data_IF_472702695167
#
_entry.id   IF_472702695167
#
_cell.length_a   1.000
_cell.length_b   1.000
_cell.length_c   1.000
_cell.angle_alpha   90.00
_cell.angle_beta   90.00
_cell.angle_gamma   90.00
#
_symmetry.space_group_name_H-M   'P 1'
#
loop_
_entity.id
_entity.type
_entity.pdbx_description
1 polymer ?
#
# COMPACT_ATOMS: atom_id res chain seq x y z
N UNK A 1 18.42 -20.91 16.83
CA UNK A 1 18.26 -19.68 16.24
C UNK A 1 16.63 -19.75 16.96
N UNK A 2 15.38 -20.49 16.67
CA UNK A 2 14.22 -20.30 17.13
C UNK A 2 13.84 -20.39 18.87
N UNK A 3 15.01 -21.12 19.50
CA UNK A 3 15.16 -20.91 21.39
C UNK A 3 15.11 -19.29 21.44
N UNK A 4 16.17 -18.94 20.92
CA UNK A 4 16.52 -17.58 21.47
C UNK A 4 15.15 -16.73 20.77
N UNK A 5 15.19 -16.99 19.78
CA UNK A 5 13.43 -15.91 19.23
C UNK A 5 12.07 -15.87 20.50
N UNK A 6 11.90 -17.22 20.41
CA UNK A 6 11.28 -17.40 21.52
C UNK A 6 11.31 -17.00 23.09
N UNK A 7 12.83 -16.58 23.41
CA UNK A 7 13.26 -16.18 24.66
C UNK A 7 12.77 -15.01 24.78
N UNK A 8 13.31 -14.17 23.59
CA UNK A 8 12.57 -12.58 23.29
C UNK A 8 11.66 -12.58 23.31
N UNK A 9 10.43 -13.11 22.49
CA UNK A 9 9.30 -12.55 22.76
C UNK A 9 8.49 -12.94 24.06
N UNK A 10 8.96 -13.83 24.88
CA UNK A 10 7.97 -13.81 25.83
C UNK A 10 8.87 -12.73 27.17
N UNK A 11 10.27 -12.82 27.14
CA UNK A 11 10.84 -11.46 27.56
C UNK A 11 10.35 -9.92 27.29
N UNK A 12 9.53 -9.15 25.88
CA UNK A 12 9.68 -8.84 25.36
C UNK A 12 7.22 -8.46 25.69
N UNK A 13 6.67 -9.98 26.04
CA UNK A 13 5.34 -10.17 26.11
C UNK A 13 4.70 -10.24 24.82
N UNK A 14 4.86 -10.37 23.66
CA UNK A 14 4.70 -9.85 22.37
C UNK A 14 4.07 -11.41 22.17
N UNK A 15 2.97 -11.29 22.05
CA UNK A 15 2.40 -13.01 21.44
C UNK A 15 1.91 -12.83 19.96
N UNK A 16 3.17 -13.49 19.20
CA UNK A 16 3.01 -13.68 17.84
C UNK A 16 1.40 -14.50 17.44
N UNK A 17 1.09 -14.13 16.22
CA UNK A 17 -0.53 -14.51 15.51
C UNK A 17 0.04 -16.36 15.48
N UNK A 18 -1.06 -17.04 15.89
CA UNK A 18 -0.47 -18.38 16.16
C UNK A 18 -0.07 -18.92 14.94
N UNK A 19 -0.54 -18.76 13.71
CA UNK A 19 -0.32 -19.16 11.92
C UNK A 19 1.16 -18.50 11.67
N UNK A 20 1.43 -17.77 12.01
CA UNK A 20 2.80 -16.54 12.21
C UNK A 20 4.05 -17.04 13.03
N UNK A 21 3.60 -17.48 14.04
CA UNK A 21 4.33 -18.08 14.82
C UNK A 21 4.95 -19.80 14.77
N UNK A 22 3.77 -20.22 13.71
CA UNK A 22 3.97 -21.79 13.31
C UNK A 22 4.75 -21.47 12.05
N UNK A 23 4.98 -20.56 10.71
CA UNK A 23 5.66 -20.57 9.75
C UNK A 23 6.71 -20.03 10.43
N UNK A 24 7.58 -19.39 10.94
CA UNK A 24 8.28 -18.82 11.85
C UNK A 24 9.13 -19.75 12.07
N UNK A 25 9.16 -20.80 12.77
CA UNK A 25 9.59 -21.71 13.37
C UNK A 25 9.89 -22.99 11.94
N UNK A 26 8.34 -23.52 10.96
CA UNK A 26 8.29 -23.81 9.37
C UNK A 26 9.52 -23.62 8.68
N UNK A 27 10.18 -22.51 8.76
CA UNK A 27 11.00 -22.14 7.32
C UNK A 27 12.64 -21.50 8.44
N UNK A 28 12.49 -21.94 9.49
CA UNK A 28 13.85 -22.29 10.33
C UNK A 28 14.62 -23.73 10.21
N UNK A 29 13.85 -24.68 10.27
CA UNK A 29 14.01 -25.84 10.17
C UNK A 29 14.65 -26.09 8.54
N UNK A 30 15.87 -26.69 8.61
CA UNK A 30 16.85 -26.89 7.29
C UNK A 30 16.27 -28.29 6.97
N UNK A 31 15.66 -27.55 5.40
CA UNK A 31 15.39 -28.42 4.29
C UNK A 31 14.45 -28.08 3.12
N UNK A 32 13.86 -27.11 3.72
CA UNK A 32 12.02 -26.86 2.58
C UNK A 32 11.75 -25.35 2.64
N UNK A 33 12.53 -24.35 3.12
CA UNK A 33 12.69 -22.93 3.27
C UNK A 33 11.78 -22.21 2.14
N UNK A 34 12.17 -22.25 1.22
CA UNK A 34 11.63 -21.71 -0.35
C UNK A 34 10.02 -22.40 -0.47
N UNK A 35 10.27 -23.18 -0.37
CA UNK A 35 8.93 -24.37 -0.36
C UNK A 35 7.67 -23.57 0.85
N UNK A 36 8.07 -23.15 1.84
CA UNK A 36 7.41 -22.40 2.66
C UNK A 36 6.84 -21.15 2.35
N UNK A 37 7.74 -20.21 1.88
CA UNK A 37 7.41 -18.96 1.55
C UNK A 37 6.57 -19.39 0.28
N UNK A 38 6.66 -20.08 -1.06
CA UNK A 38 6.07 -20.37 -1.62
C UNK A 38 4.25 -20.87 -1.23
N UNK A 39 4.06 -21.79 -0.15
CA UNK A 39 3.22 -22.28 0.04
C UNK A 39 2.27 -21.28 0.71
N UNK A 40 2.98 -20.02 1.78
CA UNK A 40 2.51 -19.08 2.40
C UNK A 40 1.93 -18.21 1.68
N UNK A 41 2.40 -17.70 0.46
CA UNK A 41 2.17 -16.74 -0.49
C UNK A 41 1.02 -17.19 -1.18
N UNK A 42 0.66 -18.46 -1.93
CA UNK A 42 -0.08 -19.53 -2.58
C UNK A 42 -1.62 -19.31 -1.83
N UNK A 43 -1.41 -19.82 -0.06
CA UNK A 43 -2.54 -19.42 1.07
C UNK A 43 -3.21 -18.26 1.09
N UNK A 44 -2.60 -17.05 0.87
CA UNK A 44 -2.69 -15.44 1.18
C UNK A 44 -3.33 -15.21 -0.23
N UNK A 45 -3.00 -15.44 -1.01
CA UNK A 45 -3.29 -15.20 -2.42
C UNK A 45 -5.18 -15.81 -3.01
N UNK A 46 -4.94 -17.05 -1.93
CA UNK A 46 -6.40 -18.10 -2.43
C UNK A 46 -5.87 -18.54 -3.72
N UNK A 47 -4.50 -19.42 -4.02
CA UNK A 47 -4.38 -19.90 -5.02
C UNK A 47 -3.45 -21.48 -4.66
N UNK A 48 -3.78 -21.80 -3.34
CA UNK A 48 -3.77 -23.08 -2.90
C UNK A 48 -4.87 -24.18 -3.38
N UNK A 49 -6.09 -23.79 -3.31
CA UNK A 49 -6.98 -24.33 -4.68
C UNK A 49 -6.55 -24.84 -5.24
N UNK A 50 -5.86 -24.22 -6.39
CA UNK A 50 -5.16 -24.62 -7.29
C UNK A 50 -4.05 -24.91 -7.60
N UNK A 51 -2.89 -24.76 -6.92
CA UNK A 51 -1.34 -24.84 -6.39
C UNK A 51 -0.67 -26.13 -8.20
N UNK A 52 -1.46 -26.95 -8.09
CA UNK A 52 -1.26 -28.07 -8.67
C UNK A 52 -1.70 -27.97 -9.76
N UNK A 53 -2.10 -27.28 -10.01
CA UNK A 53 -3.23 -26.69 -11.84
C UNK A 53 -2.31 -26.07 -12.91
N UNK A 54 -2.35 -26.71 -13.71
CA UNK A 54 -1.70 -25.89 -15.00
C UNK A 54 -2.33 -24.30 -15.20
N UNK A 55 -1.36 -23.18 -15.45
CA UNK A 55 -1.53 -21.74 -15.66
C UNK A 55 -2.33 -21.98 -16.75
N UNK A 56 -2.03 -22.59 -17.97
CA UNK A 56 -2.94 -21.94 -19.03
C UNK A 56 -2.53 -21.51 -20.06
N UNK A 57 -2.90 -21.38 -20.98
CA UNK A 57 -2.93 -20.34 -22.43
C UNK A 57 -3.90 -20.09 -22.81
N UNK A 58 -3.97 -19.24 -24.23
CA UNK A 58 -5.08 -18.94 -25.21
C UNK A 58 -5.96 -20.14 -25.51
N UNK A 59 -4.69 -21.58 -25.69
CA UNK A 59 -5.39 -22.83 -26.47
C UNK A 59 -5.51 -23.67 -25.46
N UNK A 60 -4.74 -23.86 -24.41
CA UNK A 60 -5.03 -24.69 -23.27
C UNK A 60 -5.77 -24.04 -22.43
N UNK A 61 -6.98 -24.49 -21.52
CA UNK A 61 -7.59 -24.23 -20.51
C UNK A 61 -6.47 -24.27 -19.23
N UNK A 62 -6.44 -23.03 -18.58
CA UNK A 62 -5.70 -23.29 -17.22
C UNK A 62 -6.45 -22.92 -15.82
N UNK A 63 -5.95 -22.26 -15.27
CA UNK A 63 -6.64 -21.10 -13.95
C UNK A 63 -7.49 -19.88 -14.57
N UNK A 64 -7.91 -19.90 -14.11
CA UNK A 64 -8.72 -18.43 -14.43
C UNK A 64 -8.33 -17.27 -14.00
N UNK A 65 -8.92 -15.93 -15.20
CA UNK A 65 -7.93 -14.81 -15.23
C UNK A 65 -7.65 -14.24 -13.76
N UNK A 66 -8.05 -14.13 -12.94
CA UNK A 66 -8.30 -13.72 -11.92
C UNK A 66 -7.20 -14.39 -10.61
N UNK A 67 -7.35 -15.55 -10.91
CA UNK A 67 -6.08 -16.19 -10.40
C UNK A 67 -4.55 -16.20 -10.75
N UNK A 68 -4.71 -16.14 -12.31
CA UNK A 68 -3.78 -15.43 -13.18
C UNK A 68 -2.71 -14.34 -12.53
N UNK A 69 -3.79 -13.18 -12.37
CA UNK A 69 -3.32 -12.41 -11.99
C UNK A 69 -2.95 -12.10 -10.41
N UNK A 70 -3.75 -12.69 -9.75
CA UNK A 70 -2.77 -13.22 -8.07
C UNK A 70 -1.44 -14.67 -8.19
N UNK A 71 -1.44 -15.54 -9.41
CA UNK A 71 -0.12 -15.63 -9.57
C UNK A 71 1.46 -14.88 -9.80
N UNK A 72 0.87 -14.13 -11.04
CA UNK A 72 1.67 -12.95 -11.41
C UNK A 72 2.14 -11.82 -9.72
N UNK A 73 1.15 -11.87 -9.10
CA UNK A 73 1.32 -10.72 -7.85
C UNK A 73 2.49 -11.94 -7.04
N UNK A 74 2.03 -13.03 -6.72
CA UNK A 74 2.18 -14.19 -6.14
C UNK A 74 3.94 -13.91 -6.32
N UNK A 75 4.16 -14.42 -7.98
CA UNK A 75 5.64 -14.86 -8.30
C UNK A 75 6.45 -13.38 -7.97
N UNK A 76 6.07 -12.25 -7.97
CA UNK A 76 6.68 -10.81 -7.23
C UNK A 76 7.18 -10.62 -5.56
N UNK A 77 6.48 -11.51 -4.87
CA UNK A 77 6.30 -11.73 -3.45
C UNK A 77 7.25 -12.69 -2.97
N UNK A 78 7.30 -13.76 -3.42
CA UNK A 78 8.24 -15.31 -3.23
C UNK A 78 10.08 -14.75 -3.33
N UNK A 79 10.13 -13.92 -4.30
CA UNK A 79 11.85 -12.81 -4.74
C UNK A 79 12.32 -12.57 -3.96
N UNK A 80 13.22 -12.57 -3.76
CA UNK A 80 14.29 -11.74 -2.50
C UNK A 80 14.32 -10.06 -2.78
N UNK A 81 13.22 -9.45 -3.02
CA UNK A 81 13.13 -8.21 -3.30
C UNK A 81 13.19 -7.05 -1.84
N UNK A 82 13.82 -6.72 -1.81
CA UNK A 82 13.87 -5.19 -0.58
C UNK A 82 13.28 -4.03 -1.33
N UNK A 83 12.47 -3.92 -2.44
CA UNK A 83 11.13 -2.67 -2.82
C UNK A 83 10.79 -3.41 -4.06
N UNK A 84 9.24 -2.89 -3.63
CA UNK A 84 8.26 -4.10 -4.41
C UNK A 84 7.43 -2.40 -4.66
N UNK A 85 7.24 -2.38 -6.27
CA UNK A 85 6.20 -1.36 -6.90
C UNK A 85 5.22 -2.49 -7.86
N UNK A 86 3.93 -1.88 -7.24
CA UNK A 86 2.74 -2.63 -7.45
C UNK A 86 1.67 -1.87 -8.14
N UNK A 87 1.58 -1.75 -9.33
CA UNK A 87 0.85 -1.51 -9.98
C UNK A 87 -0.71 -1.62 -10.24
N UNK A 88 -1.57 -0.51 -10.24
CA UNK A 88 -3.00 -1.56 -10.21
C UNK A 88 -3.58 -2.77 -10.20
N UNK A 89 -3.12 -3.32 -8.49
CA UNK A 89 -3.26 -4.47 -8.28
C UNK A 89 -5.01 -5.15 -7.72
N UNK A 90 -5.88 -4.18 -7.66
CA UNK A 90 -7.39 -4.06 -7.76
C UNK A 90 -8.05 -4.67 -8.72
N UNK A 91 -7.91 -4.56 -9.96
CA UNK A 91 -8.85 -4.67 -11.31
C UNK A 91 -9.09 -6.01 -11.24
N UNK A 92 -10.16 -6.22 -11.32
CA UNK A 92 -10.99 -7.93 -11.66
C UNK A 92 -10.33 -8.71 -10.18
N UNK A 93 -9.99 -8.13 -9.08
CA UNK A 93 -10.44 -8.60 -7.37
C UNK A 93 -11.97 -7.80 -6.48
N UNK A 94 -12.48 -8.64 -5.97
CA UNK A 94 -13.42 -8.47 -4.93
C UNK A 94 -12.18 -7.33 -3.75
N UNK A 95 -13.26 -6.88 -3.04
CA UNK A 95 -12.68 -5.83 -1.89
C UNK A 95 -12.10 -6.52 -0.69
N UNK A 96 -12.58 -7.78 -0.71
CA UNK A 96 -12.34 -8.84 0.66
C UNK A 96 -10.95 -8.97 0.06
N UNK A 97 -10.58 -9.55 -0.94
CA UNK A 97 -9.72 -10.43 -1.51
C UNK A 97 -8.19 -9.39 -1.83
N UNK A 98 -8.30 -8.32 -2.51
CA UNK A 98 -7.69 -6.85 -2.43
C UNK A 98 -6.95 -6.74 -0.94
N UNK A 99 -7.80 -6.56 0.38
CA UNK A 99 -7.45 -6.01 1.78
C UNK A 99 -7.07 -7.41 1.89
N UNK A 100 -7.07 -8.53 1.65
CA UNK A 100 -6.14 -9.95 1.88
C UNK A 100 -4.68 -9.78 1.06
N UNK A 101 -4.53 -9.22 0.21
CA UNK A 101 -3.35 -8.79 -0.58
C UNK A 101 -2.41 -7.81 0.36
N UNK A 102 -3.24 -6.84 0.83
CA UNK A 102 -2.43 -5.68 0.96
C UNK A 102 -1.67 -5.54 2.22
N UNK A 103 -2.81 -6.25 3.19
CA UNK A 103 -2.33 -6.47 4.60
C UNK A 103 -1.52 -7.87 4.66
N UNK A 104 -1.77 -8.37 3.97
CA UNK A 104 -0.38 -9.33 4.07
C UNK A 104 0.92 -9.18 3.63
N UNK A 105 0.71 -8.09 2.83
CA UNK A 105 2.41 -7.71 2.04
C UNK A 105 3.16 -6.60 2.74
N UNK A 106 2.18 -5.66 3.07
CA UNK A 106 2.13 -4.69 3.93
C UNK A 106 2.52 -4.93 5.46
N UNK A 107 2.27 -6.27 5.97
CA UNK A 107 2.49 -7.06 6.86
C UNK A 107 4.44 -7.20 7.35
N UNK A 108 4.90 -6.50 8.09
CA UNK A 108 6.58 -6.46 8.11
C UNK A 108 7.31 -8.09 8.38
N UNK A 109 6.44 -8.88 9.25
CA UNK A 109 6.83 -10.31 9.53
C UNK A 109 6.68 -11.15 8.15
N UNK A 110 5.93 -10.95 7.46
CA UNK A 110 5.45 -11.40 6.06
C UNK A 110 6.81 -11.57 5.20
N UNK A 111 7.26 -10.36 4.69
CA UNK A 111 8.28 -10.16 4.08
C UNK A 111 9.25 -9.24 4.31
N UNK A 112 10.82 -9.47 4.19
CA UNK A 112 11.64 -8.48 4.67
C UNK A 112 11.78 -7.26 3.69
N UNK A 113 10.69 -6.86 3.21
CA UNK A 113 10.57 -5.52 2.12
C UNK A 113 10.78 -4.30 3.24
N UNK A 114 12.20 -3.31 2.69
CA UNK A 114 12.72 -2.30 3.13
C UNK A 114 10.99 -1.23 2.57
N UNK A 115 10.95 -1.25 1.27
CA UNK A 115 9.96 -0.45 0.84
C UNK A 115 8.60 -0.96 0.08
N UNK A 116 7.71 -0.72 0.21
CA UNK A 116 6.43 -0.81 -0.90
C UNK A 116 5.87 0.22 -1.68
N UNK A 117 5.43 0.04 -3.01
CA UNK A 117 4.74 1.05 -3.38
C UNK A 117 3.36 0.54 -3.82
N UNK A 118 2.35 0.89 -3.66
CA UNK A 118 1.32 0.62 -3.91
C UNK A 118 0.55 1.49 -5.04
N UNK A 119 -0.16 1.16 -6.40
CA UNK A 119 -1.47 1.91 -6.34
C UNK A 119 -2.58 1.39 -6.79
N UNK A 120 -3.51 1.94 -6.24
CA UNK A 120 -4.91 1.44 -6.48
C UNK A 120 -5.91 2.13 -6.74
N UNK A 121 -6.73 1.56 -7.64
CA UNK A 121 -8.05 2.42 -7.83
C UNK A 121 -9.40 2.42 -6.82
N UNK A 122 -9.46 3.22 -6.30
CA UNK A 122 -10.57 3.55 -5.35
C UNK A 122 -11.00 2.58 -4.36
N UNK A 123 -9.63 2.00 -3.33
CA UNK A 123 -9.80 1.52 -2.56
C UNK A 123 -10.86 1.25 -1.43
N UNK A 124 -11.53 0.18 -1.00
CA UNK A 124 -12.02 0.39 0.39
C UNK A 124 -11.76 0.94 1.83
N UNK A 125 -12.68 1.47 2.34
CA UNK A 125 -12.05 2.09 3.39
C UNK A 125 -11.03 1.07 4.25
N UNK A 126 -11.39 -0.06 4.74
CA UNK A 126 -10.59 -1.01 5.06
C UNK A 126 -9.29 -1.12 4.61
N UNK A 127 -9.25 -1.07 3.37
CA UNK A 127 -7.79 -1.16 2.61
C UNK A 127 -7.04 0.12 2.16
N UNK A 128 -7.98 1.31 3.03
CA UNK A 128 -6.83 2.96 2.31
C UNK A 128 -6.40 2.55 3.64
N UNK A 129 -7.37 2.04 4.79
CA UNK A 129 -6.51 2.63 6.43
C UNK A 129 -5.10 1.07 6.45
N UNK A 130 -4.95 0.51 5.98
CA UNK A 130 -3.66 -0.34 5.88
C UNK A 130 -2.32 0.76 5.02
N UNK A 131 -2.61 1.70 4.86
CA UNK A 131 -1.82 2.78 4.38
C UNK A 131 -1.13 3.67 5.63
N UNK A 132 0.40 4.02 5.53
CA UNK A 132 1.12 4.37 6.69
C UNK A 132 0.98 5.88 5.92
N UNK A 133 1.34 5.80 4.25
CA UNK A 133 1.71 6.98 3.92
C UNK A 133 0.54 7.01 2.46
N UNK A 134 0.46 8.33 2.04
CA UNK A 134 -0.33 8.41 0.69
C UNK A 134 0.46 9.46 -0.22
N UNK A 135 0.66 9.49 -1.46
CA UNK A 135 1.29 9.94 -2.60
C UNK A 135 0.17 10.20 -3.78
N UNK A 136 -0.77 11.39 -3.65
CA UNK A 136 -1.99 11.71 -4.48
C UNK A 136 -1.07 12.55 -5.57
N UNK A 137 -1.57 11.96 -6.57
CA UNK A 137 -1.65 12.71 -8.17
C UNK A 137 -2.64 13.04 -8.65
N UNK A 138 -2.05 14.24 -9.27
CA UNK A 138 -3.23 14.95 -9.88
C UNK A 138 -2.70 16.07 -11.39
N UNK A 139 -3.29 15.81 -12.75
CA UNK A 139 -2.83 16.63 -13.56
C UNK A 139 -1.36 16.59 -13.97
N UNK A 140 -0.68 15.51 -13.45
CA UNK A 140 0.90 15.22 -13.47
C UNK A 140 1.65 15.86 -12.26
N UNK A 141 1.27 16.55 -10.90
CA UNK A 141 1.61 17.07 -10.36
C UNK A 141 1.44 16.06 -8.77
N UNK A 142 2.34 16.03 -7.67
CA UNK A 142 2.39 15.19 -6.68
C UNK A 142 1.09 16.45 -5.70
N UNK A 143 0.16 16.95 -5.20
CA UNK A 143 -1.10 17.18 -4.51
C UNK A 143 -0.67 16.90 -3.05
N UNK A 144 0.31 16.01 -2.70
CA UNK A 144 -0.39 15.41 -1.15
C UNK A 144 1.01 14.27 -1.18
N UNK A 145 2.05 14.28 -0.63
CA UNK A 145 3.05 13.12 -0.37
C UNK A 145 3.09 12.84 1.50
N UNK A 146 2.58 12.30 2.35
CA UNK A 146 2.87 11.94 3.02
C UNK A 146 2.15 11.10 4.51
N UNK A 147 2.18 11.07 5.56
CA UNK A 147 1.67 10.11 6.52
C UNK A 147 0.10 10.36 6.53
N UNK A 148 -0.91 9.29 5.98
CA UNK A 148 -2.36 8.87 5.43
C UNK A 148 -2.81 9.97 6.67
N UNK A 149 -2.78 10.07 7.78
CA UNK A 149 -3.02 10.71 9.20
C UNK A 149 -3.36 12.38 8.76
N UNK A 150 -2.65 12.75 8.07
CA UNK A 150 -2.74 14.58 7.87
C UNK A 150 -3.51 15.08 6.22
N UNK A 151 -3.43 14.05 5.16
CA UNK A 151 -4.18 14.16 4.49
C UNK A 151 -5.28 15.38 4.67
N UNK A 152 -6.32 14.60 4.92
CA UNK A 152 -7.76 15.54 5.87
C UNK A 152 -7.83 16.96 6.34
N UNK A 153 -6.17 17.17 6.83
CA UNK A 153 -5.87 17.82 7.98
C UNK A 153 -5.38 19.02 6.56
N UNK A 154 -4.57 18.81 5.50
CA UNK A 154 -4.44 19.35 4.37
C UNK A 154 -5.25 19.83 3.34
N UNK A 155 -6.48 19.15 2.73
CA UNK A 155 -7.25 19.75 2.66
C UNK A 155 -8.03 20.41 3.33
N UNK A 156 -8.38 20.46 5.09
CA UNK A 156 -9.26 21.38 5.95
C UNK A 156 -8.48 22.64 5.55
N UNK A 157 -7.06 22.88 5.40
CA UNK A 157 -6.31 24.16 5.43
C UNK A 157 -6.71 24.82 3.72
N UNK A 158 -6.84 23.73 3.01
CA UNK A 158 -7.18 24.56 1.87
C UNK A 158 -9.50 24.78 1.38
N UNK A 159 -9.45 24.66 2.63
CA UNK A 159 -11.43 24.45 2.52
C UNK A 159 -12.07 23.51 2.43
N UNK A 160 -11.54 22.63 1.97
CA UNK A 160 -12.12 21.66 1.55
C UNK A 160 -12.64 20.24 2.62
N UNK A 161 -13.35 19.64 2.94
CA UNK A 161 -14.05 18.93 4.37
C UNK A 161 -14.50 17.39 3.83
N UNK A 162 -14.16 16.54 4.11
CA UNK A 162 -14.82 15.03 3.81
C UNK A 162 -16.01 15.16 4.20
N UNK A 163 -17.19 14.66 3.70
CA UNK A 163 -18.43 14.14 4.26
C UNK A 163 -18.02 12.76 4.90
N UNK A 164 -18.88 12.53 5.79
CA UNK A 164 -18.77 11.59 7.03
C UNK A 164 -19.21 10.29 6.52
N UNK A 165 -19.78 10.15 5.91
CA UNK A 165 -20.34 8.74 4.78
C UNK A 165 -19.65 8.77 3.67
N UNK A 166 -18.14 9.74 3.25
CA UNK A 166 -17.73 9.40 1.76
C UNK A 166 -16.48 8.89 2.26
N UNK A 167 -16.37 7.57 1.65
CA UNK A 167 -14.70 7.20 1.79
C UNK A 167 -13.47 7.77 1.94
N UNK A 168 -12.16 8.02 2.53
CA UNK A 168 -11.50 9.26 1.81
C UNK A 168 -11.18 9.49 0.98
N UNK A 169 -10.69 7.75 -0.08
CA UNK A 169 -9.83 7.71 -1.01
C UNK A 169 -11.05 8.11 -2.35
N UNK A 170 -12.12 8.13 -1.78
CA UNK A 170 -13.04 8.57 -2.97
C UNK A 170 -13.26 10.15 -2.97
N UNK A 171 -12.63 10.51 -2.02
CA UNK A 171 -13.29 12.02 -1.00
C UNK A 171 -12.29 12.85 -2.37
N UNK A 172 -10.75 12.18 -1.77
CA UNK A 172 -9.45 12.27 -2.49
C UNK A 172 -9.01 12.36 -3.90
N UNK A 173 -9.99 11.69 -4.72
CA UNK A 173 -9.99 11.35 -6.16
C UNK A 173 -11.07 12.69 -6.71
N UNK A 174 -11.81 12.93 -5.85
CA UNK A 174 -13.21 13.53 -6.07
C UNK A 174 -12.52 15.27 -5.89
N UNK A 175 -12.02 15.56 -4.75
CA UNK A 175 -11.43 16.63 -4.29
C UNK A 175 -10.80 17.32 -5.57
N UNK A 176 -10.00 16.63 -6.56
CA UNK A 176 -8.62 17.08 -6.85
C UNK A 176 -9.14 17.51 -8.45
N UNK A 177 -10.10 16.34 -8.56
CA UNK A 177 -11.64 16.27 -9.83
C UNK A 177 -11.86 17.78 -10.07
N UNK A 178 -11.98 18.62 -11.34
CA UNK A 178 -12.23 19.66 -11.51
C UNK A 178 -14.13 19.61 -11.64
N UNK A 179 -14.68 18.39 -11.99
CA UNK A 179 -16.34 18.49 -11.78
C UNK A 179 -16.61 18.06 -10.80
N UNK A 180 -15.90 17.28 -9.61
CA UNK A 180 -16.89 17.17 -8.34
C UNK A 180 -16.34 17.86 -7.35
N UNK A 181 -15.46 18.69 -7.30
CA UNK A 181 -14.68 19.24 -6.11
C UNK A 181 -15.62 20.04 -5.45
N UNK A 182 -16.19 21.30 -6.14
CA UNK A 182 -17.53 21.85 -5.40
C UNK A 182 -18.24 21.59 -4.06
N UNK A 183 -18.93 20.04 -4.21
CA UNK A 183 -19.65 19.87 -3.33
C UNK A 183 -18.81 19.64 -1.88
N UNK A 184 -17.31 19.26 -1.91
CA UNK A 184 -16.71 19.68 -0.53
C UNK A 184 -16.23 20.77 0.14
N UNK A 185 -16.67 21.84 -1.03
CA UNK A 185 -16.02 22.97 -0.43
C UNK A 185 -17.30 23.48 1.40
N UNK A 186 -16.57 23.78 2.64
CA UNK A 186 -16.49 23.75 3.80
C UNK A 186 -17.54 24.95 4.04
N UNK A 187 -17.30 26.13 3.19
CA UNK A 187 -18.29 27.71 3.68
C UNK A 187 -19.30 27.58 2.17
N UNK A 188 -20.34 27.18 2.91
CA UNK A 188 -21.73 27.24 1.63
C UNK A 188 -21.74 28.62 1.53
N UNK A 189 -21.50 29.61 2.21
CA UNK A 189 -21.41 31.26 2.56
C UNK A 189 -20.46 31.71 1.40
N UNK A 190 -19.96 31.40 1.43
CA UNK A 190 -18.83 31.78 0.36
C UNK A 190 -18.50 31.05 -1.08
N UNK A 191 -18.38 31.54 -2.15
CA UNK A 191 -18.22 30.94 -4.19
C UNK A 191 -16.91 30.19 -3.37
N UNK A 192 -17.14 28.93 -4.19
CA UNK A 192 -16.04 28.11 -4.05
C UNK A 192 -14.81 28.77 -5.00
N UNK A 193 -13.61 29.04 -4.55
CA UNK A 193 -12.56 29.86 -5.39
C UNK A 193 -12.10 28.58 -6.15
N UNK A 194 -11.73 28.99 -7.39
CA UNK A 194 -11.21 27.57 -8.44
C UNK A 194 -9.69 27.62 -8.14
N UNK A 195 -9.53 26.28 -7.12
CA UNK A 195 -8.53 25.92 -6.85
C UNK A 195 -7.93 25.46 -7.83
N UNK A 196 -6.59 25.72 -8.31
CA UNK A 196 -6.27 24.60 -9.59
C UNK A 196 -5.25 23.81 -8.54
N UNK A 197 -5.21 21.97 -9.49
CA UNK A 197 -4.02 21.82 -9.18
C UNK A 197 -2.60 22.22 -8.71
N UNK A 198 -2.37 22.99 -9.07
CA UNK A 198 -0.78 23.98 -9.29
C UNK A 198 -0.97 24.63 -7.91
N UNK A 199 -2.42 25.35 -7.23
CA UNK A 199 -2.15 25.78 -6.24
C UNK A 199 -2.39 24.62 -4.96
N UNK A 200 -2.83 23.50 -5.30
CA UNK A 200 -2.51 22.54 -4.04
C UNK A 200 -1.37 22.50 -4.21
N UNK A 201 -0.23 21.86 -5.02
CA UNK A 201 0.41 21.00 -5.46
C UNK A 201 1.70 22.37 -4.24
N UNK A 202 1.36 24.16 -5.01
CA UNK A 202 1.89 24.77 -3.81
C UNK A 202 1.51 24.95 -2.60
N UNK A 203 0.37 24.62 -2.37
CA UNK A 203 0.15 24.82 -0.79
C UNK A 203 1.00 23.85 -0.17
N UNK A 204 1.13 22.49 -0.74
CA UNK A 204 1.61 21.45 0.48
C UNK A 204 2.67 21.44 0.59
N UNK A 205 3.86 22.21 -0.39
CA UNK A 205 5.31 22.76 -0.52
C UNK A 205 4.79 23.50 1.09
N UNK A 206 4.02 24.47 1.43
CA UNK A 206 3.58 24.94 2.72
C UNK A 206 3.08 24.51 3.46
N UNK A 207 2.67 23.57 3.36
CA UNK A 207 1.88 22.59 4.73
C UNK A 207 3.23 21.89 5.55
N UNK A 208 2.99 21.48 6.69
CA UNK A 208 4.03 21.21 8.07
C UNK A 208 4.18 20.00 7.30
N UNK A 209 3.75 18.91 6.91
CA UNK A 209 4.31 17.88 6.04
C UNK A 209 5.31 17.83 4.71
N UNK A 210 4.54 18.73 4.15
CA UNK A 210 5.43 19.06 3.05
C UNK A 210 6.72 20.17 3.20
N UNK A 211 6.83 20.71 4.30
CA UNK A 211 8.33 21.52 4.70
C UNK A 211 9.18 20.54 5.14
N UNK A 212 8.64 19.98 6.26
CA UNK A 212 9.42 18.40 6.44
C UNK A 212 9.91 17.82 5.69
N UNK A 213 9.22 17.43 4.29
CA UNK A 213 9.63 16.30 3.68
C UNK A 213 10.54 16.72 2.82
N UNK A 214 10.36 18.06 2.35
CA UNK A 214 11.71 19.22 1.27
C UNK A 214 13.02 19.50 2.17
N UNK A 215 12.94 19.45 3.87
CA UNK A 215 13.87 19.41 4.73
C UNK A 215 14.52 18.04 4.75
N UNK A 216 13.82 16.93 4.43
CA UNK A 216 14.44 15.85 4.81
C UNK A 216 15.66 15.27 3.07
N UNK A 217 15.10 15.93 2.10
CA UNK A 217 15.43 15.85 0.66
C UNK A 217 16.74 16.74 0.66
N UNK A 218 16.24 17.73 1.08
CA UNK A 218 17.90 18.88 1.18
C UNK A 218 18.76 17.84 2.21
N UNK A 219 18.31 17.48 3.55
CA UNK A 219 19.64 17.06 4.19
C UNK A 219 19.94 15.23 3.71
N UNK A 220 19.65 14.87 2.37
CA UNK A 220 20.10 13.57 2.09
C UNK A 220 20.78 13.93 0.70
N UNK A 221 21.11 14.68 0.08
CA UNK A 221 21.74 15.75 -1.19
C UNK A 221 23.13 15.71 -1.01
N UNK A 222 23.30 15.05 0.83
CA UNK A 222 24.73 14.64 0.52
C UNK A 222 25.72 13.65 0.67
N UNK A 223 26.55 13.42 -0.49
CA UNK A 223 27.57 12.59 -0.66
C UNK A 223 26.85 11.21 -1.48
N UNK A 224 26.34 11.06 -2.47
CA UNK A 224 26.91 9.99 -3.69
C UNK A 224 28.20 10.08 -3.51
N UNK A 225 29.09 9.48 -3.45
CA UNK A 225 30.59 9.17 -3.71
C UNK A 225 30.32 9.00 -5.70
N UNK A 226 31.26 9.43 -6.17
CA UNK A 226 31.38 9.09 -7.54
C UNK A 226 31.84 7.72 -7.65
N UNK A 227 31.49 6.85 -8.26
CA UNK A 227 31.81 5.32 -9.13
C UNK A 227 33.45 5.63 -9.36
N UNK A 228 33.92 4.33 -9.44
CA UNK A 228 35.12 4.51 -9.55
C UNK A 228 35.19 4.26 -11.36
#
# INVERSE_FOLDING_TARGET
MLVELSRREKEANIKPDRDIDIYMKAATMEGDGANVVTEYVLKILGLDVCADTMVGDERIRGISEGQRKRLTTGEMLVGPAKALLMDEISPGLDSSTTYQIVNSIGNPSTFSKELLLISLLQPAPETYDLFDDIILLADGQVVYQGPREHVLEFFGHMRFKCPERKGVADFLQEVTSRKDREQYWARRDEPCTLVTVKEFAEAFQLFHVGCKLSSLFHLTSLKVPPLP
#
